data_IF_026981036796
#
_entry.id   IF_026981036796
#
_cell.length_a   1.000
_cell.length_b   1.000
_cell.length_c   1.000
_cell.angle_alpha   90.00
_cell.angle_beta   90.00
_cell.angle_gamma   90.00
#
_symmetry.space_group_name_H-M   'P 1'
#
loop_
_entity.id
_entity.type
_entity.pdbx_description
1 polymer ?
#
# COMPACT_ATOMS: atom_id res chain seq x y z
N UNK A 1 24.11 3.20 -7.79
CA UNK A 1 23.41 2.70 -7.75
C UNK A 1 24.10 1.00 -6.86
N UNK A 2 22.75 0.51 -6.65
CA UNK A 2 23.02 -0.37 -5.81
C UNK A 2 23.37 -2.06 -6.41
N UNK A 3 24.26 -2.51 -5.91
CA UNK A 3 24.90 -3.75 -6.29
C UNK A 3 23.94 -4.64 -6.18
N UNK A 4 23.49 -5.97 -7.23
CA UNK A 4 22.62 -6.85 -7.49
C UNK A 4 22.68 -7.85 -6.87
N UNK A 5 23.68 -7.56 -5.40
CA UNK A 5 23.92 -8.33 -4.62
C UNK A 5 23.42 -8.22 -3.39
N UNK A 6 22.96 -6.71 -3.05
CA UNK A 6 22.48 -6.53 -1.95
C UNK A 6 20.88 -6.31 -2.10
N UNK A 7 20.50 -6.98 -0.89
CA UNK A 7 18.97 -6.93 -0.58
C UNK A 7 18.47 -5.79 -0.35
N UNK A 8 17.22 -5.94 -1.02
CA UNK A 8 16.12 -4.61 -0.82
C UNK A 8 15.88 -4.11 1.00
N UNK A 9 16.04 -3.15 1.38
CA UNK A 9 15.41 -3.00 2.65
C UNK A 9 13.81 -3.34 3.17
N UNK A 10 13.23 -4.13 2.09
CA UNK A 10 11.80 -3.83 2.10
C UNK A 10 11.34 -5.52 1.14
N UNK A 11 10.25 -5.84 1.27
CA UNK A 11 9.66 -7.13 0.40
C UNK A 11 8.04 -6.42 0.09
N UNK A 12 7.82 -6.58 -1.18
CA UNK A 12 6.70 -6.37 -1.64
C UNK A 12 5.95 -7.52 -1.93
N UNK A 13 4.62 -7.75 -1.40
CA UNK A 13 3.83 -9.12 -1.75
C UNK A 13 2.85 -8.59 -2.37
N UNK A 14 2.07 -9.62 -2.93
CA UNK A 14 0.31 -9.21 -3.34
C UNK A 14 -0.62 -9.90 -2.11
N UNK A 15 -1.36 -9.74 -2.34
CA UNK A 15 -2.20 -9.67 -1.27
C UNK A 15 -3.84 -9.65 -1.89
N UNK A 16 -4.11 -10.38 -0.91
CA UNK A 16 -6.01 -10.31 -1.07
C UNK A 16 -6.97 -9.74 -0.40
N UNK A 17 -7.41 -8.62 -0.98
CA UNK A 17 -8.05 -7.64 0.21
C UNK A 17 -8.82 -8.19 1.01
N UNK A 18 -9.66 -9.32 1.10
CA UNK A 18 -10.55 -9.74 2.15
C UNK A 18 -9.85 -10.24 3.26
N UNK A 19 -8.28 -10.95 3.09
CA UNK A 19 -7.51 -11.20 4.32
C UNK A 19 -6.82 -10.04 4.70
N UNK A 20 -6.52 -9.30 3.92
CA UNK A 20 -5.31 -8.17 4.16
C UNK A 20 -6.13 -6.62 4.26
N UNK A 21 -7.28 -6.58 4.55
CA UNK A 21 -8.28 -5.19 4.41
C UNK A 21 -7.93 -4.30 5.54
N UNK A 22 -7.94 -5.23 6.81
CA UNK A 22 -7.61 -4.36 7.79
C UNK A 22 -6.00 -3.53 7.43
N UNK A 23 -4.85 -4.42 7.46
CA UNK A 23 -3.81 -3.70 7.10
C UNK A 23 -3.32 -2.92 6.52
N UNK A 24 -4.52 -3.33 5.05
CA UNK A 24 -4.46 -1.82 3.80
C UNK A 24 -5.13 -0.78 4.14
N UNK A 25 -6.51 -0.93 4.62
CA UNK A 25 -7.06 0.12 5.90
C UNK A 25 -6.36 1.27 6.35
N UNK A 26 -5.30 0.58 7.13
CA UNK A 26 -4.38 1.26 8.17
C UNK A 26 -3.49 2.15 7.25
N UNK A 27 -2.77 1.89 6.61
CA UNK A 27 -1.57 2.01 6.11
C UNK A 27 -2.79 3.16 5.17
N UNK A 28 -3.35 3.29 4.48
CA UNK A 28 -4.09 4.03 3.50
C UNK A 28 -4.68 4.94 3.89
N UNK A 29 -4.70 5.17 6.01
CA UNK A 29 -5.67 5.86 6.37
C UNK A 29 -4.66 7.04 6.75
N UNK A 30 -3.44 6.52 7.27
CA UNK A 30 -2.62 7.21 7.79
C UNK A 30 -1.94 7.76 6.42
N UNK A 31 -1.62 7.38 5.59
CA UNK A 31 -1.17 8.43 4.36
C UNK A 31 -2.30 9.63 3.57
N UNK A 32 -3.07 8.81 3.05
CA UNK A 32 -4.34 9.39 2.33
C UNK A 32 -4.96 10.91 3.35
N UNK A 33 -5.59 10.26 4.53
CA UNK A 33 -6.52 10.60 5.19
C UNK A 33 -5.82 11.48 6.10
N UNK A 34 -4.78 11.02 6.89
CA UNK A 34 -4.34 12.13 8.15
C UNK A 34 -3.17 12.87 7.58
N UNK A 35 -2.44 12.00 6.74
CA UNK A 35 -1.04 13.14 5.86
C UNK A 35 -1.81 13.98 5.35
N UNK A 36 -2.44 13.66 3.93
CA UNK A 36 -2.73 14.17 2.68
C UNK A 36 -4.22 14.96 3.10
N UNK A 37 -5.05 14.53 4.00
CA UNK A 37 -6.49 15.21 4.06
C UNK A 37 -7.56 15.14 3.06
N UNK A 38 -7.39 13.84 2.74
CA UNK A 38 -8.20 13.28 1.55
C UNK A 38 -9.78 13.22 2.47
N UNK A 39 -10.70 12.97 2.30
CA UNK A 39 -11.72 13.07 3.34
C UNK A 39 -11.83 11.23 2.69
N UNK A 40 -12.71 10.81 4.23
CA UNK A 40 -12.49 9.25 4.47
C UNK A 40 -13.37 8.92 3.01
N UNK A 41 -14.61 8.93 2.71
CA UNK A 41 -15.56 8.83 1.96
C UNK A 41 -15.00 9.11 0.22
N UNK A 42 -14.32 9.56 0.16
CA UNK A 42 -13.34 9.54 -1.72
C UNK A 42 -12.42 8.49 -1.18
N UNK A 43 -11.95 7.99 -0.23
CA UNK A 43 -10.57 7.16 -0.32
C UNK A 43 -11.63 5.92 -0.32
N UNK A 44 -12.62 5.60 0.10
CA UNK A 44 -13.34 4.11 0.05
C UNK A 44 -14.25 3.81 -0.88
N UNK A 45 -13.69 4.06 -2.60
CA UNK A 45 -14.40 3.83 -3.70
C UNK A 45 -14.88 3.07 -3.73
N UNK A 46 -15.40 1.52 -3.28
CA UNK A 46 -16.24 0.56 -3.42
C UNK A 46 -15.64 -0.19 -4.50
N UNK A 47 -14.06 -0.12 -5.18
CA UNK A 47 -13.39 -0.59 -5.93
C UNK A 47 -12.35 -1.56 -5.16
N UNK A 48 -12.07 -1.74 -4.39
CA UNK A 48 -11.08 -2.88 -3.22
C UNK A 48 -11.57 -4.16 -3.75
N UNK A 49 -12.58 -4.68 -3.65
CA UNK A 49 -12.75 -6.13 -3.67
C UNK A 49 -12.74 -6.67 -5.16
N UNK A 50 -12.79 -6.06 -5.83
CA UNK A 50 -12.22 -6.48 -6.90
C UNK A 50 -11.33 -6.20 -7.77
N UNK A 51 -9.72 -5.34 -6.39
CA UNK A 51 -8.50 -4.31 -7.13
C UNK A 51 -7.59 -5.70 -6.90
N UNK A 52 -6.49 -6.00 -7.67
CA UNK A 52 -5.29 -6.60 -6.85
C UNK A 52 -4.64 -4.94 -6.46
N UNK A 53 -4.45 -6.32 -4.94
CA UNK A 53 -3.10 -5.04 -4.50
C UNK A 53 -2.05 -5.94 -3.64
N UNK A 54 -1.27 -4.89 -3.48
CA UNK A 54 0.30 -5.29 -2.65
C UNK A 54 0.22 -4.80 -1.36
N UNK A 55 1.67 -5.17 -1.13
CA UNK A 55 2.13 -4.73 0.25
C UNK A 55 3.46 -4.76 0.45
N UNK A 56 3.79 -3.73 0.95
CA UNK A 56 5.30 -3.70 0.82
C UNK A 56 5.50 -3.55 2.79
N UNK A 57 6.72 -4.68 2.93
CA UNK A 57 7.22 -5.05 4.42
C UNK A 57 8.46 -4.71 4.58
N UNK A 58 8.65 -3.91 6.02
CA UNK A 58 9.98 -3.62 6.27
C UNK A 58 10.80 -5.47 6.47
N UNK A 59 11.70 -5.37 6.42
CA UNK A 59 12.33 -6.94 6.50
C UNK A 59 11.69 -7.46 7.97
N UNK A 60 11.58 -6.33 9.30
CA UNK A 60 11.23 -6.79 10.49
C UNK A 60 9.48 -7.54 10.58
N UNK A 61 8.98 -6.78 9.66
CA UNK A 61 6.96 -7.95 9.12
C UNK A 61 6.75 -6.30 9.16
N UNK A 62 6.99 -5.16 9.58
CA UNK A 62 6.15 -4.20 9.72
C UNK A 62 5.53 -3.53 7.93
N UNK A 63 3.95 -3.97 8.41
CA UNK A 63 3.88 -2.90 6.64
C UNK A 63 4.44 -1.47 6.74
N UNK A 64 4.49 -1.03 5.40
CA UNK A 64 5.24 0.22 5.67
C UNK A 64 4.15 0.88 3.97
N UNK A 65 3.81 0.38 3.07
CA UNK A 65 3.13 0.69 2.22
C UNK A 65 2.43 -0.11 1.51
N UNK A 66 1.41 0.32 0.52
CA UNK A 66 0.81 -1.11 -0.21
C UNK A 66 0.44 -0.19 -1.60
N UNK A 67 -0.65 -0.63 -2.80
CA UNK A 67 -0.69 -0.47 -3.85
C UNK A 67 -1.93 -0.94 -4.37
N UNK A 68 -2.69 -0.79 -5.42
CA UNK A 68 -3.80 -1.18 -5.92
C UNK A 68 -3.95 -0.98 -6.85
N UNK A 69 -4.13 -2.57 -7.78
CA UNK A 69 -3.90 -2.54 -9.62
C UNK A 69 -5.92 -2.59 -10.00
N UNK A 70 -6.59 -1.58 -10.65
CA UNK A 70 -7.71 -2.22 -11.20
C UNK A 70 -7.61 -2.78 -11.86
N UNK A 71 -8.89 -3.59 -12.66
CA UNK A 71 -9.22 -4.29 -13.36
C UNK A 71 -9.01 -3.79 -14.69
N UNK A 72 -9.24 -2.32 -14.46
CA UNK A 72 -9.02 -1.97 -15.92
C UNK A 72 -7.69 -1.36 -15.96
N UNK A 73 -7.23 -1.63 -15.48
CA UNK A 73 -5.20 -1.52 -15.75
C UNK A 73 -4.77 -0.12 -14.85
N UNK A 74 -6.07 0.76 -14.15
CA UNK A 74 -5.07 1.29 -13.50
C UNK A 74 -4.40 1.46 -12.03
N UNK A 75 -3.44 1.81 -11.87
CA UNK A 75 -2.64 1.64 -10.61
C UNK A 75 -2.66 3.31 -10.02
N UNK A 76 -3.21 2.89 -8.63
CA UNK A 76 -3.77 4.01 -7.54
C UNK A 76 -2.89 3.58 -6.29
N UNK A 77 -3.61 4.31 -5.21
CA UNK A 77 -3.50 4.30 -3.78
C UNK A 77 -2.27 3.72 -3.63
N UNK A 78 -0.92 4.53 -4.37
CA UNK A 78 0.31 4.21 -3.35
C UNK A 78 0.51 4.72 -2.62
N UNK A 79 0.58 3.80 -1.39
CA UNK A 79 0.62 4.64 0.00
C UNK A 79 2.04 4.30 0.58
N UNK A 80 2.90 5.20 0.96
CA UNK A 80 4.20 4.32 1.90
C UNK A 80 3.96 5.46 3.28
N UNK A 81 4.64 5.25 4.04
CA UNK A 81 4.39 5.73 5.29
C UNK A 81 5.41 6.25 5.37
N UNK A 82 5.72 7.72 5.97
CA UNK A 82 6.32 9.00 5.75
C UNK A 82 8.07 8.52 6.49
N UNK A 83 8.16 7.65 7.63
CA UNK A 83 9.16 7.43 7.27
C UNK A 83 10.40 6.44 6.85
N UNK A 84 9.24 5.62 5.27
CA UNK A 84 10.11 4.90 4.48
C UNK A 84 10.07 5.72 3.21
N UNK A 85 9.68 7.40 2.99
CA UNK A 85 9.48 7.39 1.62
C UNK A 85 10.80 8.59 1.67
N UNK A 86 11.56 8.01 0.70
CA UNK A 86 13.08 8.50 0.28
C UNK A 86 13.19 10.24 0.28
#
# INVERSE_FOLDING_TARGET
>A
MTPASEPLPFTVKPVYWTATQLVLRAIRAKVFVEEQGVPPDLEWDGLDEHAYHVIAYALDGTPIGTGRLLQDGHIGRLAVIMEWRG
#
